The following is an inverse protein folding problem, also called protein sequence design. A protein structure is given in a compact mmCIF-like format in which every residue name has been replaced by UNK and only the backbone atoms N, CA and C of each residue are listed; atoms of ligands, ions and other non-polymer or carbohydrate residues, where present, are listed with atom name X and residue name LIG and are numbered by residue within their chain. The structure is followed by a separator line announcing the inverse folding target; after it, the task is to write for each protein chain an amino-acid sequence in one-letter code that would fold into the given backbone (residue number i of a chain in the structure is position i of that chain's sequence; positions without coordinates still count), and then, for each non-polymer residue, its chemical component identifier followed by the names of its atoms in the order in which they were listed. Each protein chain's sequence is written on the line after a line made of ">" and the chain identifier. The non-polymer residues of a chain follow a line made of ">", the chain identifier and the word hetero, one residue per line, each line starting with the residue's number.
data_IF_755036912773
#
_entry.id   IF_755036912773
#
_cell.length_a   1.000
_cell.length_b   1.000
_cell.length_c   1.000
_cell.angle_alpha   90.00
_cell.angle_beta   90.00
_cell.angle_gamma   90.00
#
_symmetry.space_group_name_H-M   'P 1'
#
loop_
_entity.id
_entity.type
_entity.pdbx_description
1 polymer ?
#
# COMPACT_ATOMS: atom_id res chain seq x y z
N UNK A 1 -2.56 7.38 -8.53
CA UNK A 1 -2.03 8.17 -7.42
C UNK A 1 -1.26 9.24 -8.00
N UNK A 2 -1.61 10.78 -7.37
CA UNK A 2 -1.35 12.30 -7.42
C UNK A 2 0.26 11.87 -7.80
N UNK A 3 0.57 12.48 -8.95
CA UNK A 3 2.04 12.67 -8.89
C UNK A 3 2.80 13.70 -7.86
N UNK A 4 4.26 12.65 -7.63
CA UNK A 4 5.10 13.54 -6.09
C UNK A 4 4.53 12.71 -4.98
N UNK A 5 3.38 11.79 -5.17
CA UNK A 5 3.47 10.82 -3.44
C UNK A 5 4.04 10.04 -3.33
N UNK A 6 4.94 9.94 -3.96
CA UNK A 6 5.89 8.70 -4.02
C UNK A 6 7.43 9.40 -4.04
N UNK A 7 8.22 8.91 -2.95
CA UNK A 7 9.85 10.11 -2.88
C UNK A 7 10.64 8.18 -2.93
N UNK A 8 11.93 8.23 -3.32
CA UNK A 8 12.17 6.78 -3.72
C UNK A 8 14.31 7.80 -3.26
N UNK A 9 14.89 7.54 -2.58
CA UNK A 9 16.42 7.61 -2.32
C UNK A 9 16.74 6.24 -2.05
N UNK A 10 17.39 5.37 -3.09
CA UNK A 10 17.99 4.65 -2.63
C UNK A 10 19.54 4.34 -2.44
N UNK A 11 19.84 5.39 -2.17
CA UNK A 11 21.31 5.87 -2.13
C UNK A 11 21.14 5.87 -0.14
N UNK A 12 20.31 6.17 0.04
CA UNK A 12 20.07 6.50 1.99
C UNK A 12 19.24 5.19 2.19
N UNK A 13 18.36 4.74 0.93
CA UNK A 13 17.71 3.29 1.35
C UNK A 13 16.23 3.47 1.99
N UNK A 14 15.95 4.19 1.55
CA UNK A 14 14.65 4.82 2.02
C UNK A 14 13.03 5.13 0.69
N UNK A 15 12.06 5.40 1.42
CA UNK A 15 11.47 5.73 0.52
C UNK A 15 9.94 6.05 1.14
N UNK A 16 9.28 7.26 0.69
CA UNK A 16 8.18 7.83 1.05
C UNK A 16 6.83 7.36 0.10
N UNK A 17 5.81 7.12 0.93
CA UNK A 17 4.49 7.05 -0.02
C UNK A 17 3.32 7.88 0.55
N UNK A 18 2.90 9.06 0.10
CA UNK A 18 1.88 10.11 0.67
C UNK A 18 0.90 10.13 -0.12
N UNK A 19 -0.11 9.39 0.24
CA UNK A 19 -1.25 10.01 -0.76
C UNK A 19 -2.72 10.38 0.64
N UNK A 20 -3.28 11.64 -0.39
CA UNK A 20 -4.41 12.18 0.28
C UNK A 20 -5.64 12.12 -0.27
N UNK A 21 -6.76 12.03 -0.02
CA UNK A 21 -8.34 12.70 -0.60
C UNK A 21 -8.54 11.43 -1.60
N UNK A 22 -8.16 9.94 -1.70
CA UNK A 22 -7.93 8.92 -1.99
C UNK A 22 -9.92 8.53 -2.28
N UNK A 23 -10.25 9.43 -3.28
CA UNK A 23 -11.75 9.63 -3.71
C UNK A 23 -11.59 8.53 -4.55
N UNK A 24 -11.44 7.99 -4.78
CA UNK A 24 -11.74 6.46 -6.37
C UNK A 24 -11.74 5.17 -5.33
N UNK A 25 -11.32 5.18 -4.46
CA UNK A 25 -11.48 3.50 -3.46
C UNK A 25 -12.65 3.24 -3.09
N UNK A 26 -14.16 3.33 -3.61
CA UNK A 26 -14.99 3.38 -3.23
C UNK A 26 -14.73 1.23 -3.60
N UNK A 27 -14.12 1.32 -2.15
CA UNK A 27 -14.74 -0.56 -2.12
C UNK A 27 -16.03 -0.50 -1.29
N UNK A 28 -16.92 -0.66 -2.09
CA UNK A 28 -18.33 -1.35 -2.03
C UNK A 28 -17.90 -3.02 -2.28
N UNK A 29 -17.42 -3.47 -1.35
CA UNK A 29 -17.64 -4.37 -0.75
C UNK A 29 -18.94 -5.58 -1.80
N UNK A 30 -18.62 -5.97 -3.03
CA UNK A 30 -19.57 -6.74 -3.45
C UNK A 30 -19.38 -8.40 -2.61
N UNK A 31 -18.25 -8.24 -1.72
CA UNK A 31 -17.98 -9.23 -1.20
C UNK A 31 -19.02 -9.48 0.31
N UNK A 32 -20.04 -10.74 0.46
CA UNK A 32 -20.76 -10.28 1.47
C UNK A 32 -20.14 -10.77 2.97
N UNK A 33 -20.28 -9.54 3.07
CA UNK A 33 -20.03 -9.54 5.19
C UNK A 33 -20.37 -11.23 5.77
N UNK A 34 -19.23 -10.81 6.27
CA UNK A 34 -19.44 -12.93 7.29
C UNK A 34 -20.63 -12.70 8.34
N UNK A 35 -21.84 -11.25 8.13
CA UNK A 35 -22.53 -10.91 9.72
C UNK A 35 -23.81 -11.86 8.95
N UNK A 36 -24.14 -12.96 8.79
CA UNK A 36 -25.33 -14.31 8.44
C UNK A 36 -26.10 -14.08 7.59
N UNK A 37 -26.09 -14.98 6.70
CA UNK A 37 -27.17 -14.91 5.65
C UNK A 37 -28.79 -14.86 5.81
N UNK A 38 -29.04 -14.86 7.00
CA UNK A 38 -30.61 -14.02 7.43
C UNK A 38 -30.27 -12.65 7.72
N UNK A 39 -28.97 -11.72 7.92
CA UNK A 39 -28.82 -10.46 7.71
C UNK A 39 -28.59 -9.89 7.14
N UNK A 40 -28.62 -9.98 5.55
CA UNK A 40 -27.86 -8.24 4.64
C UNK A 40 -28.00 -7.16 5.15
N UNK A 41 -26.70 -6.95 6.06
CA UNK A 41 -26.34 -5.29 6.39
C UNK A 41 -25.76 -4.38 5.91
N UNK A 42 -26.91 -4.21 4.41
CA UNK A 42 -26.42 -3.81 3.04
C UNK A 42 -25.14 -3.78 2.45
N UNK A 43 -24.83 -2.30 1.44
CA UNK A 43 -23.13 -2.32 0.93
C UNK A 43 -23.05 -1.35 2.21
N UNK A 44 -21.28 -1.89 2.95
CA UNK A 44 -20.50 -0.46 3.54
C UNK A 44 -19.94 0.32 2.27
N UNK A 45 -19.87 1.33 2.34
CA UNK A 45 -18.70 2.23 1.83
C UNK A 45 -18.04 2.65 2.33
N UNK A 46 -16.58 2.44 2.46
CA UNK A 46 -15.39 3.01 2.51
C UNK A 46 -14.88 3.93 2.17
N UNK A 47 -14.09 5.08 2.53
CA UNK A 47 -13.11 6.01 1.48
C UNK A 47 -11.79 6.20 2.49
N UNK A 48 -10.52 5.67 1.76
CA UNK A 48 -9.27 5.86 2.32
C UNK A 48 -9.09 7.63 2.34
N UNK A 49 -9.09 8.07 3.81
CA UNK A 49 -9.01 9.56 3.48
C UNK A 49 -7.29 9.76 3.58
N UNK A 50 -6.45 9.33 3.84
CA UNK A 50 -5.16 8.71 3.82
C UNK A 50 -4.38 7.82 4.17
N UNK A 51 -3.18 8.27 3.27
CA UNK A 51 -2.00 6.37 3.56
C UNK A 51 -1.11 7.17 3.34
N UNK A 52 0.04 7.26 4.42
CA UNK A 52 1.51 7.59 4.38
C UNK A 52 2.31 6.07 4.74
N UNK A 53 3.39 5.91 4.11
CA UNK A 53 3.63 4.54 4.20
C UNK A 53 5.35 5.47 4.09
N UNK A 54 5.81 4.92 5.00
CA UNK A 54 7.66 4.98 5.41
C UNK A 54 8.51 3.64 5.21
N UNK A 55 9.64 3.66 4.13
CA UNK A 55 10.12 1.96 4.19
C UNK A 55 11.54 3.32 5.08
N UNK A 56 12.72 2.37 5.58
CA UNK A 56 13.52 2.79 6.23
C UNK A 56 14.53 1.72 6.65
N UNK A 57 16.16 1.41 6.80
CA UNK A 57 16.94 1.04 7.38
C UNK A 57 16.55 -1.02 6.46
N UNK A 58 17.62 -0.33 6.15
CA UNK A 58 17.98 -1.37 4.64
C UNK A 58 18.52 -3.10 5.61
N UNK A 59 18.54 -3.48 5.63
CA UNK A 59 18.56 -4.82 6.02
C UNK A 59 19.70 -5.80 5.18
N UNK A 60 19.20 -6.34 3.75
CA UNK A 60 20.11 -6.31 2.91
C UNK A 60 19.63 -6.01 1.68
N UNK A 61 21.02 -5.92 0.39
CA UNK A 61 20.97 -5.50 -0.38
C UNK A 61 21.24 -6.69 -1.78
N UNK A 62 20.92 -6.58 -2.77
CA UNK A 62 20.30 -7.70 -3.83
C UNK A 62 20.95 -6.44 -5.55
N UNK A 63 22.15 -6.69 -5.17
CA UNK A 63 22.54 -5.32 -6.79
C UNK A 63 22.65 -6.74 -8.02
N UNK A 64 22.67 -5.82 -8.94
CA UNK A 64 22.57 -6.87 -10.69
C UNK A 64 21.69 -7.99 -10.63
N UNK A 65 20.60 -8.09 -10.03
CA UNK A 65 19.80 -8.83 -10.01
C UNK A 65 19.49 -9.37 -11.38
N UNK A 66 19.97 -10.10 -12.48
CA UNK A 66 19.36 -10.60 -13.18
C UNK A 66 18.57 -11.74 -13.84
N UNK A 67 17.68 -11.85 -14.88
CA UNK A 67 17.13 -13.08 -15.24
C UNK A 67 17.09 -12.97 -16.87
N UNK A 68 17.67 -14.18 -17.42
CA UNK A 68 17.83 -13.86 -19.21
C UNK A 68 16.55 -14.53 -19.28
N UNK A 69 15.49 -15.30 -19.29
CA UNK A 69 15.19 -15.71 -19.63
C UNK A 69 13.69 -14.45 -19.81
N UNK A 70 13.41 -14.09 -18.54
CA UNK A 70 12.40 -12.77 -18.64
C UNK A 70 13.01 -11.38 -18.70
N UNK A 71 14.28 -11.35 -19.18
CA UNK A 71 14.42 -9.99 -19.29
C UNK A 71 14.32 -8.94 -18.95
N UNK A 72 14.75 -9.69 -17.47
CA UNK A 72 14.51 -9.01 -16.01
C UNK A 72 16.08 -8.55 -15.96
N UNK A 73 16.21 -7.07 -15.36
CA UNK A 73 17.06 -6.37 -14.25
C UNK A 73 17.06 -5.66 -13.37
N UNK A 74 17.82 -5.56 -12.24
CA UNK A 74 16.70 -4.56 -10.92
C UNK A 74 18.32 -4.61 -9.75
N UNK A 75 18.19 -3.29 -9.15
CA UNK A 75 18.34 -3.19 -7.68
C UNK A 75 17.66 -2.93 -6.84
N UNK A 76 17.90 -4.19 -5.16
CA UNK A 76 16.77 -4.21 -4.54
C UNK A 76 17.55 -4.33 -2.97
N UNK A 77 17.27 -3.64 -2.14
CA UNK A 77 17.10 -3.58 -1.78
C UNK A 77 15.72 -3.73 -0.27
N UNK A 78 16.30 -4.77 0.71
CA UNK A 78 15.20 -5.30 1.85
C UNK A 78 14.97 -4.27 3.03
N UNK A 79 14.17 -3.94 3.16
CA UNK A 79 13.82 -3.17 4.53
C UNK A 79 13.37 -3.46 5.83
N UNK A 80 14.41 -2.90 6.77
CA UNK A 80 13.62 -3.62 7.83
C UNK A 80 12.69 -2.54 8.75
N UNK A 81 12.64 -1.79 8.46
CA UNK A 81 11.69 -0.90 9.32
C UNK A 81 10.46 -0.01 8.06
N UNK A 82 9.20 -0.75 8.42
CA UNK A 82 8.33 0.21 7.55
C UNK A 82 6.95 0.91 8.76
N UNK A 83 6.79 1.73 8.62
CA UNK A 83 5.64 2.70 8.96
C UNK A 83 4.24 2.45 8.34
N UNK A 84 3.20 2.14 8.23
CA UNK A 84 2.17 2.42 7.48
C UNK A 84 0.98 3.37 8.59
N UNK A 85 0.85 4.26 8.53
CA UNK A 85 -0.47 5.22 8.42
C UNK A 85 -2.04 5.72 7.86
N UNK A 86 -2.71 4.28 8.25
CA UNK A 86 -4.01 4.66 7.50
C UNK A 86 -5.33 5.33 8.39
N UNK A 87 -5.72 6.75 7.86
CA UNK A 87 -6.93 6.73 7.96
C UNK A 87 -8.18 6.35 6.97
N UNK A 88 -9.22 5.72 7.68
CA UNK A 88 -10.16 5.68 6.63
C UNK A 88 -11.81 6.20 7.34
N UNK A 89 -12.37 5.89 6.51
CA UNK A 89 -13.91 6.89 7.17
C UNK A 89 -15.26 6.24 6.36
N UNK A 90 -16.41 6.26 6.57
CA UNK A 90 -17.61 6.40 5.57
C UNK A 90 -17.87 7.66 5.55
N UNK A 91 -18.74 7.67 3.78
CA UNK A 91 -18.92 8.91 3.70
C UNK A 91 -19.99 9.72 4.65
N UNK A 92 -20.09 10.36 5.24
CA UNK A 92 -21.53 10.93 6.09
C UNK A 92 -22.58 10.67 5.45
N UNK A 93 -23.12 10.92 4.07
CA UNK A 93 -24.11 10.50 3.27
C UNK A 93 -25.07 8.82 3.56
N UNK A 94 -24.06 7.86 4.41
CA UNK A 94 -24.34 6.51 4.93
C UNK A 94 -24.82 6.43 5.93
N UNK A 95 -25.37 7.05 6.89
CA UNK A 95 -26.05 7.60 7.59
C UNK A 95 -25.39 6.56 9.28
N UNK A 96 -23.95 5.59 8.88
CA UNK A 96 -23.72 4.95 9.86
C UNK A 96 -22.05 5.46 9.36
N UNK A 97 -21.86 5.65 10.32
CA UNK A 97 -20.54 6.32 10.28
C UNK A 97 -19.24 5.32 11.00
N UNK A 98 -18.43 4.80 10.17
CA UNK A 98 -17.01 4.57 10.53
C UNK A 98 -15.70 5.54 10.66
N UNK A 99 -15.02 5.63 11.13
CA UNK A 99 -13.62 5.85 11.70
C UNK A 99 -12.32 5.20 11.44
N UNK A 100 -11.86 4.32 10.95
CA UNK A 100 -10.44 3.42 11.11
C UNK A 100 -9.25 4.67 10.96
N UNK A 101 -8.65 4.16 12.36
CA UNK A 101 -7.39 5.20 12.33
C UNK A 101 -6.22 3.80 12.58
N UNK A 102 -5.17 3.96 11.92
CA UNK A 102 -3.99 3.07 12.00
C UNK A 102 -3.40 3.36 13.56
N UNK A 103 -2.80 2.27 14.17
CA UNK A 103 -1.46 2.85 14.93
C UNK A 103 -0.33 2.36 14.33
N UNK A 104 0.15 3.22 13.82
CA UNK A 104 1.72 2.86 12.93
C UNK A 104 2.70 1.83 13.73
N UNK A 105 2.88 2.10 14.99
CA UNK A 105 3.79 1.29 16.10
C UNK A 105 3.60 -0.03 15.82
N UNK A 106 1.90 -0.96 15.46
CA UNK A 106 1.11 -1.63 16.19
C UNK A 106 1.56 -2.94 14.87
N UNK A 107 1.83 -1.52 13.37
CA UNK A 107 1.74 -2.14 12.38
C UNK A 107 3.13 -3.90 12.00
N UNK A 108 2.35 -4.57 11.97
CA UNK A 108 3.73 -6.01 11.32
C UNK A 108 3.73 -5.60 10.09
N UNK A 109 5.07 -5.75 9.19
CA UNK A 109 5.30 -5.94 8.22
C UNK A 109 6.52 -6.91 8.02
N UNK A 110 5.96 -8.03 7.85
CA UNK A 110 6.50 -9.72 7.10
C UNK A 110 7.83 -9.17 6.25
N UNK A 111 7.76 -8.58 5.35
CA UNK A 111 8.86 -8.24 4.37
C UNK A 111 8.40 -6.73 3.61
N UNK A 112 9.80 -5.94 3.21
CA UNK A 112 9.34 -4.76 2.26
C UNK A 112 10.62 -4.70 1.82
N UNK A 113 10.76 -4.49 0.72
CA UNK A 113 11.31 -4.42 -0.55
C UNK A 113 11.41 -2.51 -1.19
N UNK A 114 12.52 -1.64 -1.17
CA UNK A 114 12.73 -0.89 -2.24
C UNK A 114 13.51 -0.72 -3.19
N UNK A 115 13.75 -0.36 -4.23
CA UNK A 115 14.59 -1.07 -5.63
C UNK A 115 14.49 0.01 -6.91
N UNK A 116 15.46 -0.45 -8.25
CA UNK A 116 14.76 -0.14 -9.26
C UNK A 116 14.78 -1.25 -10.18
N UNK A 117 14.03 -1.06 -10.99
CA UNK A 117 13.87 -2.41 -12.35
C UNK A 117 14.00 -1.95 -13.13
N UNK A 118 14.30 -2.64 -14.44
CA UNK A 118 14.04 -2.56 -15.91
C UNK A 118 13.77 -3.63 -16.14
N UNK A 119 11.92 -3.38 -16.13
CA UNK A 119 11.57 -4.51 -16.72
C UNK A 119 11.57 -4.82 -18.22
N UNK A 120 11.60 -6.48 -18.57
CA UNK A 120 11.75 -7.16 -19.48
C UNK A 120 10.27 -7.20 -20.09
N UNK A 121 10.12 -7.04 -21.50
CA UNK A 121 8.49 -7.12 -21.91
C UNK A 121 7.07 -7.48 -21.26
N UNK A 122 6.70 -6.84 -20.75
CA UNK A 122 5.29 -6.95 -20.06
C UNK A 122 4.58 -7.24 -21.45
N UNK A 123 3.60 -8.48 -22.10
CA UNK A 123 3.20 -9.59 -22.73
C UNK A 123 3.77 -9.58 -23.81
N UNK A 124 3.56 -11.51 -24.16
CA UNK A 124 3.58 -11.99 -25.37
C UNK A 124 2.24 -12.00 -25.50
#
# INVERSE_FOLDING_TARGET
>A
MPEGSGEVDLDDGTAEFHAENICAVFDAFTVPNSISPDRPLGFVSGRIDSVEIKWRGVTKSFMGVHDATNHFSGDFLQIGMVTIAVTATTPKTTGHGFRFVSDPATTKVNYAEIGRERNGVFFS
#
